data_IF_412744640616
#
_entry.id   IF_412744640616
#
_cell.length_a   1.000
_cell.length_b   1.000
_cell.length_c   1.000
_cell.angle_alpha   90.00
_cell.angle_beta   90.00
_cell.angle_gamma   90.00
#
_symmetry.space_group_name_H-M   'P 1'
#
loop_
_entity.id
_entity.type
_entity.pdbx_description
1 polymer ?
#
# COMPACT_ATOMS: atom_id res chain seq x y z
N UNK A 1 12.59 -11.24 10.54
CA UNK A 1 10.98 -10.16 10.53
C UNK A 1 11.11 -8.89 10.35
N UNK A 2 10.96 -7.71 9.48
CA UNK A 2 10.76 -6.66 9.15
C UNK A 2 9.45 -5.99 9.99
N UNK A 3 9.57 -5.15 10.78
CA UNK A 3 8.54 -4.97 11.15
C UNK A 3 8.37 -3.24 11.20
N UNK A 4 7.43 -2.70 10.16
CA UNK A 4 7.00 -1.15 9.65
C UNK A 4 5.58 -0.76 10.28
N UNK A 5 5.98 -0.07 10.91
CA UNK A 5 4.23 0.67 11.44
C UNK A 5 3.77 1.29 10.30
N UNK A 6 2.79 1.42 9.86
CA UNK A 6 1.86 2.33 8.87
C UNK A 6 0.63 2.84 9.62
N UNK A 7 0.05 3.83 9.01
CA UNK A 7 -0.74 4.40 9.87
C UNK A 7 -2.01 4.59 8.79
N UNK A 8 -3.22 3.60 9.33
CA UNK A 8 -4.48 3.52 8.42
C UNK A 8 -4.78 5.12 7.82
N UNK A 9 -4.79 6.39 8.42
CA UNK A 9 -5.20 7.43 8.04
C UNK A 9 -4.41 8.04 7.33
N UNK A 10 -2.40 7.22 6.68
CA UNK A 10 -1.50 8.35 5.88
C UNK A 10 -2.02 7.63 4.41
N UNK A 11 -1.57 8.61 3.45
CA UNK A 11 -1.95 8.71 2.55
C UNK A 11 -0.38 7.78 2.04
N UNK A 12 -0.99 6.89 0.71
CA UNK A 12 0.02 5.90 -0.03
C UNK A 12 0.77 6.28 -0.40
N UNK A 13 1.19 7.61 -1.09
CA UNK A 13 2.63 8.93 -1.49
C UNK A 13 2.90 8.71 0.20
N UNK A 14 2.79 8.44 0.84
CA UNK A 14 3.73 8.81 2.53
C UNK A 14 3.71 7.68 2.98
N UNK A 15 2.96 6.33 2.85
CA UNK A 15 3.30 5.37 3.30
C UNK A 15 4.29 4.92 2.46
N UNK A 16 5.03 5.05 1.03
CA UNK A 16 5.76 4.40 0.13
C UNK A 16 6.99 5.11 0.82
N UNK A 17 7.37 6.50 1.45
CA UNK A 17 8.42 7.05 1.79
C UNK A 17 9.16 6.26 2.72
N UNK A 18 8.40 5.53 3.56
CA UNK A 18 8.48 4.70 4.93
C UNK A 18 8.70 3.18 4.36
N UNK A 19 8.72 2.90 3.49
CA UNK A 19 8.35 1.65 2.80
C UNK A 19 9.96 1.53 2.00
N UNK A 20 10.43 2.45 1.39
CA UNK A 20 11.59 2.87 0.93
C UNK A 20 12.71 3.66 1.88
N UNK A 21 12.22 3.92 2.74
CA UNK A 21 13.48 4.52 3.76
C UNK A 21 14.07 3.42 4.51
N UNK A 22 12.68 2.21 4.94
CA UNK A 22 12.76 0.78 5.11
C UNK A 22 13.34 -0.17 4.55
N UNK A 23 13.52 0.17 3.29
CA UNK A 23 14.32 -1.09 2.24
C UNK A 23 13.13 -2.11 2.05
N UNK A 24 12.31 -2.03 1.80
CA UNK A 24 10.82 -2.99 2.42
C UNK A 24 10.64 -2.76 0.42
N UNK A 25 10.50 -1.65 -0.07
CA UNK A 25 9.83 -1.87 -1.52
C UNK A 25 11.01 -1.10 -2.31
N UNK A 26 11.20 -0.91 -3.43
CA UNK A 26 12.07 -0.04 -4.69
C UNK A 26 10.92 0.71 -5.75
N UNK A 27 11.12 1.38 -6.74
CA UNK A 27 10.53 2.20 -7.03
C UNK A 27 9.91 1.90 -8.60
N UNK A 28 10.16 0.06 -8.72
CA UNK A 28 9.54 -0.44 -9.70
C UNK A 28 8.33 -0.88 -9.12
N UNK A 29 8.02 -1.22 -7.94
CA UNK A 29 6.68 -1.91 -7.71
C UNK A 29 5.55 -0.60 -7.48
N UNK A 30 4.41 -1.04 -7.87
CA UNK A 30 2.96 -0.33 -7.21
C UNK A 30 2.61 -0.85 -6.32
N UNK A 31 1.30 0.10 -5.43
CA UNK A 31 0.14 -0.17 -4.78
C UNK A 31 -0.44 -0.85 -5.49
N UNK A 32 -1.38 -2.12 -5.44
CA UNK A 32 -2.39 -2.83 -5.65
C UNK A 32 -3.78 -2.00 -5.07
N UNK A 33 -4.80 -1.79 -5.79
CA UNK A 33 -6.34 -2.30 -5.15
C UNK A 33 -7.20 -2.87 -5.28
N UNK A 34 -7.71 -3.13 -4.49
CA UNK A 34 -9.20 -3.84 -5.05
C UNK A 34 -9.89 -3.40 -5.51
N UNK A 35 -10.46 -4.03 -6.45
CA UNK A 35 -12.32 -3.14 -7.14
C UNK A 35 -13.20 -4.10 -7.55
N UNK A 36 -14.12 -4.52 -7.21
CA UNK A 36 -14.78 -5.80 -7.47
C UNK A 36 -14.61 -6.82 -7.79
N UNK A 37 -13.68 -7.30 -6.74
CA UNK A 37 -12.80 -9.05 -7.15
C UNK A 37 -11.45 -8.95 -7.41
N UNK A 38 -10.87 -7.55 -8.64
CA UNK A 38 -9.89 -7.66 -9.35
C UNK A 38 -9.23 -6.54 -8.39
N UNK A 39 -7.73 -6.96 -8.63
CA UNK A 39 -6.73 -6.65 -7.87
C UNK A 39 -6.06 -5.53 -9.40
N UNK A 40 -6.42 -4.50 -9.43
CA UNK A 40 -5.27 -3.38 -10.06
C UNK A 40 -4.54 -2.34 -9.55
N UNK A 41 -3.52 -2.02 -10.33
CA UNK A 41 -2.13 -1.50 -10.14
C UNK A 41 -2.87 -0.22 -10.13
N UNK A 42 -2.26 0.82 -9.02
CA UNK A 42 -2.27 2.27 -8.99
C UNK A 42 -0.84 2.42 -9.55
N UNK A 43 -1.44 3.87 -10.23
CA UNK A 43 -0.36 4.81 -10.76
C UNK A 43 0.03 5.65 -9.31
N UNK A 44 1.69 5.74 -9.43
CA UNK A 44 2.20 6.64 -8.85
C UNK A 44 1.48 8.03 -8.54
N UNK A 45 1.21 8.15 -9.44
CA UNK A 45 0.40 9.86 -9.08
C UNK A 45 -0.97 10.10 -8.20
N UNK A 46 -1.35 8.58 -8.42
CA UNK A 46 -2.37 8.73 -7.57
C UNK A 46 -2.59 8.12 -6.18
N UNK A 47 -1.29 7.99 -5.51
CA UNK A 47 -0.89 7.39 -4.18
C UNK A 47 -1.17 9.00 -3.34
N UNK A 48 -1.29 10.16 -3.80
CA UNK A 48 -1.58 11.06 -3.00
C UNK A 48 -2.88 11.30 -3.10
N UNK A 49 -3.54 10.59 -3.77
CA UNK A 49 -5.27 10.74 -3.43
C UNK A 49 -5.85 9.38 -2.74
N UNK A 50 -5.22 8.63 -2.17
CA UNK A 50 -6.03 6.99 -1.69
C UNK A 50 -5.63 7.22 -0.16
N UNK A 51 -5.70 7.23 0.74
CA UNK A 51 -5.43 6.34 2.28
C UNK A 51 -5.11 4.75 2.29
N UNK A 52 -4.24 4.37 3.21
CA UNK A 52 -4.10 3.31 3.10
C UNK A 52 -4.96 2.50 3.31
N UNK A 53 -6.19 2.62 4.53
CA UNK A 53 -7.41 2.48 4.52
C UNK A 53 -8.43 1.88 4.03
N UNK A 54 -8.56 2.34 2.53
CA UNK A 54 -9.06 2.14 1.24
C UNK A 54 -7.92 1.23 0.18
N UNK A 55 -7.08 0.49 0.57
CA UNK A 55 -6.84 -0.05 -0.21
C UNK A 55 -6.13 -1.48 0.55
N UNK A 56 -6.02 -1.57 1.61
CA UNK A 56 -5.80 -2.72 2.42
C UNK A 56 -7.00 -3.52 2.48
N UNK A 57 -6.41 -4.95 2.53
CA UNK A 57 -7.93 -6.05 2.20
C UNK A 57 -7.70 -6.50 3.71
N UNK A 58 -8.89 -7.29 4.41
CA UNK A 58 -8.86 -7.91 5.52
C UNK A 58 -8.92 -9.19 5.19
N UNK A 59 -8.12 -10.28 4.83
CA UNK A 59 -7.60 -11.49 4.98
C UNK A 59 -7.33 -12.41 6.53
N UNK A 60 -8.13 -13.18 6.59
CA UNK A 60 -8.12 -14.33 8.12
C UNK A 60 -7.64 -13.50 9.31
N UNK A 61 -8.96 -12.03 9.20
CA UNK A 61 -8.29 -11.15 10.52
C UNK A 61 -6.54 -10.26 10.42
N UNK A 62 -5.66 -10.71 9.15
CA UNK A 62 -4.83 -9.74 8.94
C UNK A 62 -4.95 -8.62 7.44
N UNK A 63 -4.79 -7.40 8.34
CA UNK A 63 -4.74 -6.15 6.56
C UNK A 63 -3.68 -6.34 6.22
N UNK A 64 -4.02 -6.85 4.92
CA UNK A 64 -2.99 -7.00 3.58
C UNK A 64 -3.20 -6.31 2.87
N UNK A 65 -1.74 -5.34 2.71
CA UNK A 65 -1.73 -4.63 1.28
C UNK A 65 -0.41 -5.63 0.05
N UNK A 66 -1.33 -5.39 -0.76
CA UNK A 66 -0.45 -5.50 -2.14
C UNK A 66 0.07 -5.13 -2.78
N UNK A 67 1.18 -5.73 -3.37
CA UNK A 67 2.13 -4.42 -4.39
C UNK A 67 2.64 -5.59 -5.54
N UNK A 68 2.73 -4.94 -6.65
CA UNK A 68 2.81 -5.34 -8.22
C UNK A 68 3.78 -4.60 -8.67
#
# INVERSE_FOLDING_TARGET
>A
MFKVNLFNNGRLSDIRKVLESSNVINDMLLFSKKENDEIGEMKREDEEKFFLKETITNENGQDTLYLK
#
